data_IF_809705037781
#
_entry.id   IF_809705037781
#
_cell.length_a   1.000
_cell.length_b   1.000
_cell.length_c   1.000
_cell.angle_alpha   90.00
_cell.angle_beta   90.00
_cell.angle_gamma   90.00
#
_symmetry.space_group_name_H-M   'P 1'
#
loop_
_entity.id
_entity.type
_entity.pdbx_description
1 polymer ?
#
# COMPACT_ATOMS: atom_id res chain seq x y z
N UNK A 1 -31.14 17.51 -27.02
CA UNK A 1 -31.78 17.60 -25.28
C UNK A 1 -30.42 17.66 -25.25
N UNK A 2 -30.62 18.69 -23.83
CA UNK A 2 -29.32 18.79 -23.05
C UNK A 2 -29.06 17.39 -22.06
N UNK A 3 -27.84 16.81 -21.81
CA UNK A 3 -27.91 15.17 -20.73
C UNK A 3 -26.54 16.07 -20.18
N UNK A 4 -27.04 15.13 -18.93
CA UNK A 4 -25.70 14.88 -17.78
C UNK A 4 -25.06 13.28 -18.06
N UNK A 5 -23.45 13.52 -17.97
CA UNK A 5 -23.14 11.65 -18.23
C UNK A 5 -22.38 11.63 -16.97
N UNK A 6 -22.32 10.41 -16.22
CA UNK A 6 -21.97 10.29 -14.93
C UNK A 6 -21.12 9.18 -15.32
N UNK A 7 -19.52 9.54 -15.52
CA UNK A 7 -18.73 8.61 -15.69
C UNK A 7 -18.20 7.66 -14.55
N UNK A 8 -18.27 8.21 -13.08
CA UNK A 8 -17.74 7.24 -11.56
C UNK A 8 -18.42 7.82 -11.12
N UNK A 9 -18.66 6.78 -9.85
CA UNK A 9 -19.46 6.88 -8.45
C UNK A 9 -18.95 7.21 -7.57
N UNK A 10 -19.28 7.78 -6.33
CA UNK A 10 -18.82 7.45 -4.93
C UNK A 10 -17.96 6.35 -4.94
N UNK A 11 -16.87 6.04 -3.83
CA UNK A 11 -16.66 4.95 -2.89
C UNK A 11 -17.69 4.15 -2.55
N UNK A 12 -17.67 3.10 -2.35
CA UNK A 12 -18.87 2.22 -1.31
C UNK A 12 -20.27 2.92 -2.10
N UNK A 13 -20.61 3.47 -2.99
CA UNK A 13 -21.96 3.59 -3.54
C UNK A 13 -22.22 2.67 -4.56
N UNK A 14 -23.41 1.96 -4.09
CA UNK A 14 -24.09 0.95 -5.72
C UNK A 14 -24.63 1.75 -6.43
N UNK A 15 -24.75 1.14 -7.75
CA UNK A 15 -24.81 2.32 -8.99
C UNK A 15 -26.80 1.95 -9.09
N UNK A 16 -27.02 0.44 -8.97
CA UNK A 16 -28.02 0.32 -8.96
C UNK A 16 -29.26 0.92 -7.94
N UNK A 17 -28.88 1.40 -6.40
CA UNK A 17 -29.10 1.76 -5.63
C UNK A 17 -29.07 3.32 -5.87
N UNK A 18 -28.48 4.14 -6.32
CA UNK A 18 -28.15 5.51 -6.56
C UNK A 18 -28.51 4.98 -7.93
N UNK A 19 -29.26 4.85 -8.71
CA UNK A 19 -30.54 4.92 -10.07
C UNK A 19 -31.82 4.81 -9.15
N UNK A 20 -32.02 3.93 -8.81
CA UNK A 20 -33.52 3.61 -7.76
C UNK A 20 -33.84 4.84 -6.76
N UNK A 21 -33.07 5.50 -5.83
CA UNK A 21 -32.71 6.73 -5.23
C UNK A 21 -33.04 7.63 -6.08
N UNK A 22 -32.49 8.28 -7.03
CA UNK A 22 -32.56 9.41 -8.33
C UNK A 22 -34.13 9.49 -8.68
N UNK A 23 -34.51 8.20 -9.14
CA UNK A 23 -35.75 7.89 -9.97
C UNK A 23 -36.81 8.29 -8.41
N UNK A 24 -36.78 7.65 -7.62
CA UNK A 24 -37.86 8.18 -6.48
C UNK A 24 -37.23 9.84 -6.41
N UNK A 25 -36.33 10.53 -6.29
CA UNK A 25 -35.83 11.84 -6.08
C UNK A 25 -36.86 12.32 -7.17
N UNK A 26 -36.99 11.72 -8.31
CA UNK A 26 -37.86 12.57 -9.50
C UNK A 26 -39.20 12.43 -9.14
N UNK A 27 -39.80 11.11 -8.78
CA UNK A 27 -40.87 10.93 -8.56
C UNK A 27 -41.28 12.04 -7.57
N UNK A 28 -40.88 12.55 -6.41
CA UNK A 28 -41.04 13.30 -5.31
C UNK A 28 -41.06 14.53 -5.42
N UNK A 29 -40.77 14.67 -7.21
CA UNK A 29 -40.20 16.26 -7.40
C UNK A 29 -39.79 16.74 -6.51
N UNK A 30 -38.63 16.08 -5.89
CA UNK A 30 -37.15 16.71 -4.94
C UNK A 30 -36.03 17.05 -6.11
N UNK A 31 -36.26 16.88 -7.23
CA UNK A 31 -35.29 17.02 -8.11
C UNK A 31 -36.06 17.03 -9.54
N UNK A 32 -35.88 18.28 -10.38
CA UNK A 32 -37.17 18.87 -11.16
C UNK A 32 -35.80 18.97 -12.52
N UNK A 33 -36.35 18.89 -13.19
CA UNK A 33 -35.89 18.88 -14.62
C UNK A 33 -35.41 17.65 -15.39
N UNK A 34 -35.43 16.27 -14.50
CA UNK A 34 -34.91 15.25 -15.42
C UNK A 34 -36.21 14.84 -16.11
N UNK A 35 -36.25 14.05 -17.85
CA UNK A 35 -36.99 13.86 -18.84
C UNK A 35 -36.74 12.28 -18.37
N UNK A 36 -35.52 11.71 -18.34
CA UNK A 36 -34.79 10.52 -18.56
C UNK A 36 -33.94 9.90 -18.31
N UNK A 37 -33.64 8.29 -17.16
CA UNK A 37 -32.37 8.14 -17.00
C UNK A 37 -32.32 6.92 -17.74
N UNK A 38 -30.77 6.51 -18.26
CA UNK A 38 -30.67 5.34 -18.96
C UNK A 38 -29.14 5.56 -18.24
N UNK A 39 -29.37 3.88 -18.25
CA UNK A 39 -27.54 2.74 -17.46
C UNK A 39 -27.41 2.16 -18.97
N UNK A 40 -26.08 3.09 -19.46
CA UNK A 40 -25.14 2.67 -20.65
C UNK A 40 -23.96 1.88 -20.07
N UNK A 41 -23.88 1.70 -18.81
CA UNK A 41 -22.79 1.07 -18.75
C UNK A 41 -22.19 -0.32 -19.01
N UNK A 42 -20.81 -0.79 -19.51
CA UNK A 42 -20.71 -1.74 -20.15
C UNK A 42 -19.85 -2.52 -19.12
N UNK A 43 -18.70 -3.62 -19.74
CA UNK A 43 -17.88 -4.38 -19.32
C UNK A 43 -16.28 -2.82 -18.79
N UNK A 44 -16.47 -1.93 -19.45
CA UNK A 44 -15.86 -0.78 -20.11
C UNK A 44 -15.63 0.14 -18.81
N UNK A 45 -16.62 0.14 -18.64
CA UNK A 45 -17.10 1.67 -17.64
C UNK A 45 -18.27 1.98 -17.23
N UNK A 46 -18.80 2.55 -16.28
CA UNK A 46 -19.60 3.17 -16.18
C UNK A 46 -19.77 4.36 -16.48
N UNK A 47 -21.06 4.32 -17.11
CA UNK A 47 -22.22 5.42 -17.91
C UNK A 47 -23.36 5.48 -17.45
N UNK A 48 -23.74 6.76 -16.54
CA UNK A 48 -25.39 6.85 -16.90
C UNK A 48 -25.58 8.13 -17.59
N UNK A 49 -26.52 7.95 -17.94
CA UNK A 49 -27.07 9.38 -19.06
C UNK A 49 -28.45 9.87 -18.40
N UNK A 50 -28.17 11.47 -18.12
CA UNK A 50 -29.65 11.80 -17.54
C UNK A 50 -29.81 12.47 -18.32
N UNK A 51 -31.41 12.36 -18.76
CA UNK A 51 -31.60 13.71 -19.99
C UNK A 51 -32.63 14.56 -19.28
N UNK A 52 -32.02 15.75 -19.51
CA UNK A 52 -32.87 17.12 -18.82
C UNK A 52 -33.81 17.48 -19.65
N UNK A 53 -34.97 18.02 -18.94
CA UNK A 53 -36.13 18.72 -19.75
C UNK A 53 -35.43 19.87 -21.10
N UNK A 54 -36.14 20.12 -21.84
CA UNK A 54 -35.71 21.32 -22.80
C UNK A 54 -35.39 22.96 -21.87
N UNK A 55 -36.55 23.09 -21.07
CA UNK A 55 -36.81 24.10 -20.24
C UNK A 55 -35.88 24.12 -18.83
N UNK A 56 -35.32 22.99 -18.62
CA UNK A 56 -34.23 23.08 -17.56
C UNK A 56 -32.73 23.54 -17.90
N UNK A 57 -32.28 23.72 -16.81
CA UNK A 57 -30.61 23.98 -16.63
C UNK A 57 -29.85 23.07 -16.49
N UNK A 58 -28.88 22.18 -16.89
CA UNK A 58 -28.11 20.86 -16.53
C UNK A 58 -27.44 21.49 -15.18
N UNK A 59 -26.99 22.55 -15.01
CA UNK A 59 -26.01 22.94 -14.37
C UNK A 59 -27.22 22.78 -12.92
N UNK A 60 -27.88 23.41 -12.85
CA UNK A 60 -29.42 23.21 -11.49
C UNK A 60 -29.66 21.83 -11.48
N UNK A 61 -29.84 21.20 -12.34
CA UNK A 61 -30.10 19.45 -12.06
C UNK A 61 -28.65 19.01 -11.43
N UNK A 62 -27.73 19.44 -12.16
CA UNK A 62 -26.39 18.99 -11.07
C UNK A 62 -26.09 18.90 -9.84
N UNK A 63 -26.47 20.26 -9.57
CA UNK A 63 -26.34 20.85 -8.09
C UNK A 63 -27.23 20.18 -7.32
N UNK A 64 -28.28 19.93 -8.13
CA UNK A 64 -30.01 19.25 -7.35
C UNK A 64 -29.67 17.86 -6.61
N UNK A 65 -28.92 17.33 -7.86
CA UNK A 65 -27.90 16.04 -7.79
C UNK A 65 -27.47 15.39 -6.73
N UNK A 66 -26.21 16.60 -6.49
CA UNK A 66 -25.28 16.65 -5.65
C UNK A 66 -25.74 16.81 -4.29
N UNK A 67 -26.45 17.57 -4.06
CA UNK A 67 -27.25 17.86 -2.99
C UNK A 67 -28.01 17.09 -2.07
N UNK A 68 -28.95 16.06 -3.07
CA UNK A 68 -30.08 15.55 -2.61
C UNK A 68 -30.01 14.20 -2.90
N UNK A 69 -28.97 13.42 -4.03
CA UNK A 69 -28.67 12.11 -4.21
C UNK A 69 -26.99 11.88 -3.84
N UNK A 70 -27.00 10.39 -3.87
CA UNK A 70 -25.56 9.75 -3.50
C UNK A 70 -24.24 10.09 -4.48
N UNK A 71 -24.78 11.28 -5.10
CA UNK A 71 -23.42 11.25 -6.15
C UNK A 71 -22.58 12.40 -5.44
N UNK A 72 -22.50 12.94 -4.07
CA UNK A 72 -21.72 13.27 -3.58
C UNK A 72 -22.10 12.95 -1.83
N UNK A 73 -20.73 12.62 -1.34
CA UNK A 73 -20.74 11.85 -0.32
C UNK A 73 -20.13 12.43 0.55
N UNK A 74 -19.90 12.47 2.10
CA UNK A 74 -19.21 12.79 2.95
C UNK A 74 -18.73 11.63 3.70
N UNK A 75 -17.15 11.21 3.72
CA UNK A 75 -16.36 10.45 4.18
C UNK A 75 -16.04 11.01 5.72
N UNK A 76 -16.27 9.91 6.61
CA UNK A 76 -15.71 10.44 8.16
C UNK A 76 -14.33 9.36 7.84
N UNK A 77 -13.35 10.47 8.06
CA UNK A 77 -11.82 9.62 8.10
C UNK A 77 -11.57 9.60 9.67
N UNK A 78 -11.73 8.05 10.36
CA UNK A 78 -11.54 8.28 11.66
C UNK A 78 -10.28 6.85 11.71
N UNK A 79 -8.53 7.88 11.59
CA UNK A 79 -7.93 6.85 11.73
C UNK A 79 -7.09 6.16 13.19
N UNK A 80 -8.00 4.89 13.37
CA UNK A 80 -7.98 4.33 14.74
C UNK A 80 -7.56 3.04 14.17
N UNK A 81 -5.79 2.13 15.31
CA UNK A 81 -5.36 1.31 14.99
C UNK A 81 -5.21 1.04 16.48
N UNK A 82 -3.97 -0.30 16.45
CA UNK A 82 -3.46 -1.03 17.79
C UNK A 82 -2.01 -0.80 17.62
N UNK A 83 -1.98 0.08 18.78
CA UNK A 83 -0.27 -0.06 19.29
C UNK A 83 -0.26 -0.98 20.18
N UNK A 84 0.91 -1.70 20.57
CA UNK A 84 1.46 -2.45 21.71
C UNK A 84 -0.14 -2.63 22.66
N UNK A 85 -0.74 -3.59 22.11
CA UNK A 85 -2.45 -4.18 22.45
C UNK A 85 -3.51 -3.55 22.69
N UNK A 86 -2.91 -1.63 22.64
CA UNK A 86 -4.39 -1.00 22.89
C UNK A 86 -4.62 -0.38 21.75
N UNK A 87 -5.92 0.56 21.46
CA UNK A 87 -6.46 1.17 20.61
C UNK A 87 -6.14 2.76 20.72
N UNK A 88 -5.68 3.61 20.38
CA UNK A 88 -5.14 4.53 19.72
C UNK A 88 -5.34 5.69 18.13
N UNK A 89 -5.70 6.41 18.29
CA UNK A 89 -6.06 7.05 17.23
C UNK A 89 -4.81 7.49 16.67
N UNK A 90 -4.10 6.98 15.37
CA UNK A 90 -3.16 7.10 14.35
C UNK A 90 -3.36 8.63 13.80
N UNK A 91 -1.96 9.20 13.11
CA UNK A 91 -1.85 10.22 12.82
C UNK A 91 -0.99 9.37 11.89
N UNK A 92 -0.80 10.42 10.63
CA UNK A 92 -0.11 9.87 9.57
C UNK A 92 1.95 9.67 9.68
N UNK A 93 2.29 10.52 10.74
CA UNK A 93 3.75 10.15 11.67
C UNK A 93 3.84 9.20 12.01
N UNK A 94 3.17 9.14 13.11
CA UNK A 94 2.71 7.98 13.93
C UNK A 94 2.84 6.54 13.12
N UNK A 95 1.85 6.23 12.07
CA UNK A 95 1.81 5.48 11.22
C UNK A 95 3.41 5.03 10.50
N UNK A 96 3.71 6.08 9.59
CA UNK A 96 5.19 5.72 9.12
C UNK A 96 6.20 5.40 10.10
N UNK A 97 6.33 6.08 11.07
CA UNK A 97 7.33 5.62 12.17
C UNK A 97 7.15 3.82 12.84
N UNK A 98 5.73 3.68 13.50
CA UNK A 98 5.59 2.62 14.03
C UNK A 98 5.72 1.39 12.57
N UNK A 99 5.32 1.73 11.11
CA UNK A 99 5.74 0.50 9.90
C UNK A 99 7.65 0.50 10.25
N UNK A 100 8.29 1.68 9.87
CA UNK A 100 9.63 1.42 9.88
C UNK A 100 10.08 0.83 10.67
N UNK A 101 10.06 1.59 12.66
CA UNK A 101 10.19 0.35 13.23
C UNK A 101 10.24 -1.49 13.10
N UNK A 102 8.77 -1.43 12.85
CA UNK A 102 8.31 -2.72 12.94
C UNK A 102 9.76 -3.40 11.60
N UNK A 103 9.38 -2.62 10.47
CA UNK A 103 10.38 -3.20 9.26
C UNK A 103 11.62 -3.33 9.98
N UNK A 104 12.41 -2.54 10.41
CA UNK A 104 13.89 -2.86 10.83
C UNK A 104 13.49 -3.92 11.80
N UNK A 105 12.92 -4.47 12.68
CA UNK A 105 13.10 -5.72 13.53
C UNK A 105 12.76 -6.38 12.83
N UNK A 106 11.81 -6.34 11.59
CA UNK A 106 11.75 -7.24 10.51
C UNK A 106 13.35 -7.97 9.41
N UNK A 107 13.67 -6.89 9.74
CA UNK A 107 15.57 -6.97 8.82
C UNK A 107 16.34 -7.67 9.91
N UNK A 108 16.41 -7.16 11.12
CA UNK A 108 17.13 -7.72 11.72
C UNK A 108 17.29 -8.94 12.46
N UNK A 109 15.73 -9.61 12.72
CA UNK A 109 15.10 -10.76 12.81
C UNK A 109 15.67 -11.27 11.50
N UNK A 110 15.47 -11.21 10.52
CA UNK A 110 16.32 -12.18 9.18
C UNK A 110 17.68 -12.16 9.32
N UNK A 111 18.17 -11.36 9.40
CA UNK A 111 19.52 -11.10 9.13
C UNK A 111 20.15 -11.98 10.29
N UNK A 112 19.66 -11.84 11.62
CA UNK A 112 20.00 -12.73 12.91
C UNK A 112 19.79 -14.12 12.12
N UNK A 113 18.79 -14.40 12.37
CA UNK A 113 18.48 -15.79 11.92
C UNK A 113 19.52 -16.52 10.54
N UNK A 114 19.51 -15.85 9.18
CA UNK A 114 20.38 -15.99 8.30
C UNK A 114 22.25 -16.07 9.04
N UNK A 115 22.39 -15.08 9.95
CA UNK A 115 23.76 -15.51 10.94
C UNK A 115 23.92 -16.50 11.31
N UNK A 116 22.79 -16.89 12.40
CA UNK A 116 23.05 -18.19 13.24
C UNK A 116 23.25 -19.22 12.34
N UNK A 117 22.79 -19.39 11.19
CA UNK A 117 22.48 -20.53 10.29
C UNK A 117 23.88 -20.66 9.47
N UNK A 118 24.38 -19.51 9.08
CA UNK A 118 25.64 -19.38 8.30
C UNK A 118 27.01 -19.90 9.59
N UNK A 119 26.58 -19.21 10.56
CA UNK A 119 27.72 -19.47 11.67
C UNK A 119 27.83 -21.11 12.28
N UNK A 120 26.79 -21.59 12.28
CA UNK A 120 26.69 -22.51 12.62
C UNK A 120 27.05 -23.90 11.40
N UNK A 121 27.17 -23.11 9.88
CA UNK A 121 27.75 -23.98 8.84
C UNK A 121 29.16 -24.23 8.82
N UNK A 122 29.39 -22.28 8.93
CA UNK A 122 30.91 -22.21 9.10
C UNK A 122 31.79 -23.83 10.31
N UNK A 123 31.02 -23.16 11.31
CA UNK A 123 31.49 -23.99 12.95
C UNK A 123 31.59 -25.76 12.17
N UNK A 124 31.22 -26.22 11.39
CA UNK A 124 31.02 -27.61 11.22
C UNK A 124 32.17 -27.57 9.93
N UNK A 125 31.99 -27.11 8.75
CA UNK A 125 32.97 -26.38 8.20
C UNK A 125 34.99 -26.54 8.35
N UNK A 126 34.77 -25.72 9.56
CA UNK A 126 36.45 -25.18 10.17
C UNK A 126 36.65 -26.63 10.52
N UNK A 127 35.95 -27.59 11.33
CA UNK A 127 36.20 -28.96 11.98
C UNK A 127 36.50 -29.94 10.92
N UNK A 128 35.38 -29.66 10.12
CA UNK A 128 35.76 -30.88 9.07
C UNK A 128 37.61 -30.03 8.18
N UNK A 129 37.83 -28.70 7.93
CA UNK A 129 39.19 -28.35 7.47
C UNK A 129 39.98 -29.02 8.29
N UNK A 130 40.11 -29.02 9.68
CA UNK A 130 40.67 -29.07 11.10
C UNK A 130 41.56 -30.77 10.71
N UNK A 131 40.06 -31.59 10.34
CA UNK A 131 40.10 -33.08 10.57
C UNK A 131 41.02 -33.41 9.15
N UNK A 132 40.71 -32.44 8.47
CA UNK A 132 41.51 -33.03 7.42
C UNK A 132 42.75 -32.51 7.34
N UNK A 133 43.65 -32.00 7.60
CA UNK A 133 44.86 -31.53 8.39
C UNK A 133 45.95 -32.58 9.16
N UNK A 134 44.56 -33.25 9.89
CA UNK A 134 45.44 -34.69 10.81
C UNK A 134 44.06 -35.75 10.33
N UNK A 135 43.83 -35.55 8.73
CA UNK A 135 43.42 -37.26 8.84
C UNK A 135 44.39 -38.78 8.77
N UNK A 136 45.36 -38.19 9.06
CA UNK A 136 46.10 -40.04 9.69
C UNK A 136 45.49 -40.02 10.94
N UNK A 137 45.48 -39.50 12.04
CA UNK A 137 45.41 -39.75 13.26
C UNK A 137 43.47 -39.34 13.37
N UNK A 138 42.97 -39.02 12.45
CA UNK A 138 41.75 -39.38 12.56
C UNK A 138 41.07 -41.06 12.14
N UNK A 139 41.87 -41.23 10.63
CA UNK A 139 41.71 -42.25 10.57
C UNK A 139 42.40 -43.71 11.57
N UNK A 140 43.58 -43.69 12.29
CA UNK A 140 43.91 -44.11 13.50
C UNK A 140 43.19 -43.96 14.61
N UNK A 141 42.50 -43.03 15.12
CA UNK A 141 41.38 -43.06 16.27
C UNK A 141 40.20 -43.97 15.61
N UNK A 142 39.80 -43.89 14.23
CA UNK A 142 38.86 -44.64 14.04
C UNK A 142 38.79 -45.81 13.52
N UNK A 143 39.90 -46.62 13.41
CA UNK A 143 40.63 -48.18 13.36
C UNK A 143 40.54 -48.68 14.64
N UNK A 144 41.18 -47.89 15.92
CA UNK A 144 40.78 -48.25 17.16
C UNK A 144 39.99 -47.86 17.76
N UNK A 145 38.89 -47.11 17.81
CA UNK A 145 37.59 -46.70 18.45
C UNK A 145 37.00 -48.35 18.35
N UNK A 146 36.15 -48.89 19.53
CA UNK A 146 35.20 -50.07 19.40
C UNK A 146 33.64 -49.60 19.13
N UNK A 147 33.39 -48.16 19.19
CA UNK A 147 32.29 -47.87 18.98
C UNK A 147 32.03 -46.55 18.61
N UNK A 148 30.95 -46.04 17.24
CA UNK A 148 31.01 -44.07 17.09
C UNK A 148 30.95 -43.56 18.19
N UNK A 149 30.35 -43.97 19.49
CA UNK A 149 30.29 -43.04 20.46
C UNK A 149 31.63 -42.88 20.99
N UNK A 150 32.15 -44.20 21.09
CA UNK A 150 33.75 -43.62 21.38
C UNK A 150 34.83 -43.16 20.63
N UNK A 151 34.67 -43.31 19.46
CA UNK A 151 35.25 -42.18 18.03
C UNK A 151 34.66 -40.77 18.37
N UNK A 152 33.80 -40.34 18.56
CA UNK A 152 33.53 -39.13 19.08
C UNK A 152 33.53 -38.54 20.00
N UNK A 153 34.09 -39.38 21.27
CA UNK A 153 34.36 -39.12 22.33
C UNK A 153 36.01 -38.43 22.48
N UNK A 154 36.68 -39.32 21.51
CA UNK A 154 37.85 -39.09 21.21
C UNK A 154 38.27 -38.13 20.67
N UNK A 155 37.34 -38.22 19.82
CA UNK A 155 37.37 -36.76 18.55
C UNK A 155 36.84 -35.19 19.28
N UNK A 156 36.25 -35.75 20.64
CA UNK A 156 35.62 -34.02 21.82
C UNK A 156 37.09 -33.94 22.73
N UNK A 157 38.32 -34.76 22.66
CA UNK A 157 38.96 -34.94 23.51
C UNK A 157 38.85 -35.32 25.07
N UNK A 158 37.53 -35.95 24.83
CA UNK A 158 36.84 -36.32 26.72
C UNK A 158 38.07 -37.75 26.61
N UNK A 159 38.29 -38.17 25.47
CA UNK A 159 39.09 -39.97 25.88
C UNK A 159 40.39 -40.02 25.05
N UNK A 160 41.82 -40.05 25.64
CA UNK A 160 43.25 -40.04 24.92
C UNK A 160 43.48 -41.30 24.45
N UNK A 161 44.39 -41.77 23.31
CA UNK A 161 44.80 -42.53 22.60
C UNK A 161 45.78 -42.52 21.98
N UNK A 162 46.76 -44.00 22.79
CA UNK A 162 47.98 -44.11 22.89
C UNK A 162 48.81 -43.78 21.57
N UNK A 163 49.84 -42.60 21.79
CA UNK A 163 50.15 -42.13 20.33
C UNK A 163 49.80 -41.13 19.06
N UNK A 164 48.23 -40.10 19.95
CA UNK A 164 47.49 -39.74 19.24
C UNK A 164 47.38 -38.33 19.68
N UNK A 165 47.92 -37.09 19.14
CA UNK A 165 47.94 -36.23 20.24
C UNK A 165 46.05 -35.75 20.23
N UNK A 166 45.67 -34.58 21.67
CA UNK A 166 44.37 -34.80 21.55
C UNK A 166 43.65 -33.62 20.57
N UNK A 167 42.34 -33.91 20.29
CA UNK A 167 41.50 -33.20 19.56
C UNK A 167 40.78 -32.13 20.77
N UNK A 168 39.98 -31.27 20.20
CA UNK A 168 39.37 -30.55 20.76
C UNK A 168 37.87 -29.79 19.96
N UNK A 169 37.48 -31.12 19.08
CA UNK A 169 36.33 -30.58 18.06
C UNK A 169 35.19 -30.43 19.06
N UNK A 170 34.16 -30.07 18.65
CA UNK A 170 32.93 -29.58 19.20
C UNK A 170 32.10 -30.90 18.88
N UNK A 171 30.70 -31.19 19.55
CA UNK A 171 29.99 -32.32 19.91
C UNK A 171 29.12 -32.23 18.28
N UNK A 172 29.33 -31.33 17.80
CA UNK A 172 28.84 -30.92 16.09
C UNK A 172 29.67 -31.52 14.96
N UNK A 173 30.50 -30.86 15.29
CA UNK A 173 32.07 -31.37 14.55
C UNK A 173 32.41 -32.57 14.68
N UNK A 174 32.61 -33.38 15.89
CA UNK A 174 32.63 -34.76 16.29
C UNK A 174 31.83 -35.71 15.43
N UNK A 175 30.39 -35.54 15.49
CA UNK A 175 29.41 -35.80 14.53
C UNK A 175 29.93 -35.57 13.55
N UNK A 176 29.91 -34.47 12.51
CA UNK A 176 29.88 -34.12 10.70
C UNK A 176 31.30 -35.17 10.64
N UNK A 177 32.46 -35.40 11.56
CA UNK A 177 33.52 -35.98 10.91
C UNK A 177 33.43 -37.86 10.93
N UNK A 178 32.37 -37.70 11.72
CA UNK A 178 32.05 -39.20 11.94
C UNK A 178 31.63 -39.98 10.85
N UNK A 179 30.82 -38.48 10.14
CA UNK A 179 29.46 -39.04 9.09
C UNK A 179 30.24 -39.00 7.58
N UNK A 180 31.34 -38.60 7.79
CA UNK A 180 32.02 -38.58 6.33
C UNK A 180 32.15 -39.52 5.34
N UNK A 181 32.48 -40.03 4.22
CA UNK A 181 32.61 -41.20 3.46
C UNK A 181 34.15 -41.17 2.80
N UNK A 182 34.19 -41.96 2.84
CA UNK A 182 36.30 -41.74 2.07
C UNK A 182 36.33 -41.07 1.18
N UNK A 183 35.25 -41.15 0.18
CA UNK A 183 35.85 -40.07 -1.21
C UNK A 183 35.57 -38.91 -1.09
N UNK A 184 34.89 -38.23 0.34
CA UNK A 184 35.20 -37.18 0.33
C UNK A 184 36.63 -36.14 0.93
N UNK A 185 37.19 -37.22 0.92
CA UNK A 185 38.66 -37.17 1.40
C UNK A 185 39.74 -36.33 -0.04
N UNK A 186 38.80 -36.72 -1.07
CA UNK A 186 39.30 -36.43 -2.28
C UNK A 186 40.36 -34.47 -2.09
N UNK A 187 41.38 -34.64 -2.94
CA UNK A 187 41.44 -32.83 -2.97
C UNK A 187 40.39 -32.09 -3.56
N UNK A 188 39.71 -32.59 -4.22
CA UNK A 188 38.90 -31.72 -4.90
C UNK A 188 37.59 -31.10 -4.02
N UNK A 189 37.39 -32.52 -3.21
CA UNK A 189 36.31 -32.41 -1.87
C UNK A 189 37.04 -31.02 -0.45
N UNK A 190 37.83 -31.63 -0.97
CA UNK A 190 38.87 -30.72 0.36
C UNK A 190 38.47 -29.39 -0.01
N UNK A 191 39.08 -28.97 -0.92
CA UNK A 191 39.26 -27.51 -1.33
C UNK A 191 37.61 -26.92 -1.67
N UNK A 192 36.74 -27.34 -2.17
CA UNK A 192 35.17 -27.68 -2.36
C UNK A 192 34.74 -26.85 -0.43
N UNK A 193 35.02 -27.59 0.14
CA UNK A 193 34.90 -27.90 1.50
C UNK A 193 35.65 -25.94 2.34
N UNK A 194 36.77 -25.85 1.65
CA UNK A 194 37.50 -24.77 2.09
C UNK A 194 37.23 -23.21 1.71
N UNK A 195 36.62 -23.86 0.25
CA UNK A 195 36.24 -22.44 -0.72
C UNK A 195 34.48 -22.49 -0.29
N UNK A 196 33.80 -23.17 0.40
CA UNK A 196 32.41 -23.04 1.21
C UNK A 196 32.73 -22.46 2.50
N UNK A 197 33.70 -22.54 3.20
CA UNK A 197 34.20 -22.08 4.41
C UNK A 197 34.37 -20.46 4.34
N UNK A 198 35.56 -20.31 3.36
CA UNK A 198 35.98 -18.93 3.29
C UNK A 198 34.56 -17.86 2.51
N UNK A 199 33.75 -18.50 1.63
CA UNK A 199 32.96 -17.87 1.34
C UNK A 199 31.59 -17.07 2.48
N UNK A 200 31.44 -18.86 3.26
CA UNK A 200 30.76 -18.63 4.54
C UNK A 200 31.46 -17.49 5.59
N UNK A 201 32.27 -17.07 5.37
CA UNK A 201 33.26 -15.60 6.57
C UNK A 201 32.37 -15.03 5.73
N UNK A 202 32.80 -14.53 4.30
CA UNK A 202 32.29 -13.42 4.54
C UNK A 202 31.23 -12.82 4.25
N UNK A 203 29.65 -13.96 4.09
CA UNK A 203 28.40 -13.80 4.14
C UNK A 203 28.59 -13.42 5.81
N UNK A 204 29.07 -14.21 6.47
CA UNK A 204 29.03 -13.78 8.44
C UNK A 204 29.10 -12.52 8.35
N UNK A 205 30.41 -12.00 8.36
CA UNK A 205 30.91 -10.64 8.36
C UNK A 205 29.93 -9.49 7.58
N UNK A 206 29.37 -10.04 6.67
CA UNK A 206 28.64 -8.91 6.05
C UNK A 206 27.29 -9.28 7.07
N UNK A 207 26.63 -9.99 7.39
CA UNK A 207 25.67 -10.29 8.09
C UNK A 207 25.86 -9.00 9.62
N UNK A 208 26.83 -9.51 10.26
CA UNK A 208 27.34 -9.11 11.32
C UNK A 208 27.34 -7.75 11.11
N UNK A 209 27.84 -7.17 10.34
CA UNK A 209 28.15 -5.66 9.86
C UNK A 209 26.08 -5.04 9.60
N UNK A 210 25.37 -6.06 9.30
CA UNK A 210 24.17 -5.55 9.24
C UNK A 210 23.34 -5.34 10.40
N UNK A 211 24.00 -6.05 10.98
CA UNK A 211 22.76 -6.12 12.68
C UNK A 211 23.76 -5.26 13.76
N UNK A 212 25.54 -5.11 13.31
CA UNK A 212 25.86 -3.62 13.98
C UNK A 212 25.41 -2.32 13.71
N UNK A 213 25.25 -2.17 12.47
CA UNK A 213 24.79 -0.71 11.34
C UNK A 213 23.03 -0.55 11.91
N UNK A 214 22.56 0.55 12.28
CA UNK A 214 21.40 0.73 11.80
C UNK A 214 21.29 1.40 10.27
N UNK A 215 22.12 2.57 9.87
CA UNK A 215 22.40 2.88 8.76
C UNK A 215 22.14 2.15 7.56
N UNK A 216 22.31 0.86 7.51
CA UNK A 216 22.93 -0.10 6.67
C UNK A 216 21.30 -1.28 6.71
N UNK A 217 20.82 -1.10 7.89
CA UNK A 217 19.53 -2.00 7.44
C UNK A 217 18.48 -1.07 7.07
N UNK A 218 18.57 0.47 7.50
CA UNK A 218 17.57 1.50 6.88
C UNK A 218 18.33 1.46 5.48
N UNK A 219 18.89 1.35 4.81
CA UNK A 219 19.45 1.25 3.08
C UNK A 219 18.52 -0.03 2.49
N UNK A 220 19.06 -1.02 3.26
CA UNK A 220 18.22 -2.38 2.38
C UNK A 220 16.63 -2.00 2.33
N UNK A 221 16.24 -1.76 3.78
CA UNK A 221 14.95 -1.19 3.75
C UNK A 221 14.33 -0.21 2.65
N UNK A 222 15.28 0.45 2.29
CA UNK A 222 14.77 1.64 1.16
C UNK A 222 15.18 0.83 -0.66
N UNK A 223 15.94 0.37 -0.25
CA UNK A 223 16.26 -0.29 -1.86
C UNK A 223 14.98 -1.53 -1.76
N UNK A 224 14.72 -2.64 -1.10
CA UNK A 224 13.68 -3.37 -0.69
C UNK A 224 11.95 -2.55 -1.10
N UNK A 225 11.93 -1.06 -0.43
CA UNK A 225 10.84 -0.64 -0.62
C UNK A 225 10.76 0.39 -2.33
N UNK A 226 11.61 0.41 -2.79
CA UNK A 226 11.96 1.00 -4.00
C UNK A 226 11.87 0.37 -5.26
N UNK A 227 12.08 -1.53 -4.85
CA UNK A 227 11.90 -2.63 -5.64
C UNK A 227 10.30 -2.78 -5.45
N UNK A 228 9.45 -2.68 -4.52
CA UNK A 228 8.24 -3.03 -4.13
C UNK A 228 7.20 -1.80 -5.05
N UNK A 229 7.94 -0.35 -5.25
CA UNK A 229 7.42 0.65 -5.36
C UNK A 229 6.86 0.17 -7.21
N UNK A 230 8.29 -0.82 -7.40
CA UNK A 230 8.62 -0.58 -8.86
C UNK A 230 7.82 -1.88 -9.27
N UNK A 231 7.74 -2.85 -8.51
CA UNK A 231 6.94 -4.25 -8.94
C UNK A 231 5.17 -3.60 -8.95
N UNK A 232 4.79 -2.80 -7.93
CA UNK A 232 3.24 -2.66 -7.56
C UNK A 232 2.77 -1.49 -7.58
N UNK A 233 3.77 -0.49 -8.03
CA UNK A 233 3.21 0.88 -7.92
C UNK A 233 2.02 1.05 -9.47
N UNK A 234 1.34 2.21 -9.21
CA UNK A 234 0.38 2.35 -9.90
C UNK A 234 -0.10 3.47 -10.07
N UNK A 235 -0.64 4.25 -11.51
CA UNK A 235 -0.96 5.67 -11.60
C UNK A 235 -2.44 6.41 -10.57
N UNK A 236 -2.61 7.20 -10.07
CA UNK A 236 -3.38 7.52 -9.26
C UNK A 236 -4.56 7.93 -9.87
N UNK A 237 -5.57 7.52 -9.38
CA UNK A 237 -6.56 7.38 -10.10
C UNK A 237 -7.81 8.43 -9.46
N UNK A 238 -7.91 9.09 -7.87
CA UNK A 238 -8.53 9.99 -7.98
C UNK A 238 -8.00 11.68 -8.31
N UNK A 239 -8.88 12.53 -8.68
CA UNK A 239 -8.75 13.96 -8.86
C UNK A 239 -8.84 14.74 -7.21
N UNK A 240 -7.97 15.67 -6.55
CA UNK A 240 -8.36 16.19 -5.41
C UNK A 240 -8.33 17.68 -6.09
N UNK A 241 -9.78 18.76 -5.91
CA UNK A 241 -9.87 19.75 -6.48
C UNK A 241 -9.65 20.94 -5.50
N UNK A 242 -8.80 21.62 -5.55
CA UNK A 242 -8.05 22.84 -4.33
C UNK A 242 -9.14 23.75 -4.15
N UNK A 243 -10.10 24.14 -5.40
CA UNK A 243 -11.40 24.96 -5.61
C UNK A 243 -12.99 24.19 -4.90
N UNK A 244 -13.22 23.34 -4.49
CA UNK A 244 -14.47 22.53 -4.21
C UNK A 244 -15.43 23.75 -4.63
N UNK A 245 -16.37 23.35 -5.47
CA UNK A 245 -17.46 23.92 -5.51
C UNK A 245 -18.44 24.53 -4.33
N UNK A 246 -18.33 25.81 -3.83
CA UNK A 246 -19.85 25.83 -2.73
C UNK A 246 -21.33 25.16 -3.29
N UNK A 247 -21.67 24.76 -2.52
CA UNK A 247 -23.00 24.24 -2.81
C UNK A 247 -23.91 25.64 -1.19
N UNK A 248 -23.70 26.68 -2.02
CA UNK A 248 -24.34 28.00 -1.61
C UNK A 248 -26.14 27.50 -2.09
N UNK A 249 -26.98 27.79 -1.54
CA UNK A 249 -28.51 28.24 -1.84
C UNK A 249 -28.62 28.33 -3.00
N UNK A 250 -28.40 29.67 -3.55
CA UNK A 250 -28.00 30.47 -4.42
C UNK A 250 -27.14 29.99 -5.90
N UNK A 251 -26.93 28.39 -5.64
CA UNK A 251 -26.13 27.93 -6.99
C UNK A 251 -27.44 26.59 -7.30
N UNK A 252 -28.68 26.52 -6.77
CA UNK A 252 -29.55 25.58 -6.91
C UNK A 252 -30.72 26.67 -7.79
N UNK A 253 -30.73 27.95 -7.81
CA UNK A 253 -31.73 28.48 -8.52
C UNK A 253 -30.78 29.04 -9.86
N UNK A 254 -31.57 28.60 -11.13
CA UNK A 254 -31.28 29.12 -12.24
C UNK A 254 -31.10 30.79 -12.82
N UNK A 255 -29.59 30.77 -13.33
CA UNK A 255 -29.31 32.07 -13.60
C UNK A 255 -30.08 32.67 -14.32
N UNK A 256 -30.59 33.93 -14.39
CA UNK A 256 -31.71 34.12 -15.16
C UNK A 256 -31.15 35.74 -15.36
N UNK A 257 -30.97 36.35 -16.60
CA UNK A 257 -30.83 37.82 -16.76
C UNK A 257 -31.61 38.62 -16.37
N UNK A 258 -31.39 39.58 -15.52
CA UNK A 258 -32.57 40.92 -14.91
C UNK A 258 -32.12 42.33 -15.19
N UNK A 259 -32.85 43.05 -15.81
CA UNK A 259 -32.80 44.24 -16.22
C UNK A 259 -33.30 44.75 -14.94
N UNK A 260 -32.23 45.76 -13.90
CA UNK A 260 -32.51 46.14 -12.78
C UNK A 260 -32.37 47.99 -13.48
N UNK A 261 -33.59 48.81 -13.13
CA UNK A 261 -34.53 49.90 -13.60
C UNK A 261 -34.22 50.51 -12.02
N UNK A 262 -33.95 51.92 -12.08
CA UNK A 262 -34.31 52.73 -11.61
C UNK A 262 -34.41 54.33 -12.04
N UNK A 263 -35.47 54.71 -11.22
CA UNK A 263 -36.18 56.09 -11.54
C UNK A 263 -35.83 56.90 -11.13
N UNK A 264 -35.88 58.23 -11.78
CA UNK A 264 -35.59 59.20 -11.11
C UNK A 264 -36.15 59.68 -9.52
N UNK A 265 -37.84 58.83 -9.54
CA UNK A 265 -37.75 59.08 -7.62
C UNK A 265 -37.44 57.99 -7.07
N UNK A 266 -36.06 57.38 -7.18
CA UNK A 266 -35.32 56.42 -6.50
C UNK A 266 -36.05 54.96 -6.51
N UNK A 267 -37.66 54.42 -6.89
CA UNK A 267 -37.54 53.56 -7.09
C UNK A 267 -36.14 52.40 -7.73
N UNK A 268 -36.29 51.38 -7.50
CA UNK A 268 -35.50 50.01 -7.87
C UNK A 268 -36.63 49.34 -8.19
N UNK A 269 -36.25 48.82 -9.02
CA UNK A 269 -37.21 47.81 -9.60
C UNK A 269 -36.38 46.31 -10.90
N UNK A 270 -36.80 45.31 -10.42
CA UNK A 270 -36.11 44.29 -11.13
C UNK A 270 -37.01 43.47 -11.86
N UNK A 271 -36.54 43.33 -13.53
CA UNK A 271 -37.85 42.14 -14.12
C UNK A 271 -37.08 41.34 -14.63
N UNK A 272 -37.20 40.19 -15.16
CA UNK A 272 -36.50 39.41 -16.12
C UNK A 272 -35.92 40.31 -17.78
N UNK A 273 -34.87 39.68 -18.31
CA UNK A 273 -34.81 40.48 -19.69
C UNK A 273 -35.51 40.28 -20.67
N UNK A 274 -36.33 38.82 -20.62
CA UNK A 274 -37.56 38.69 -21.53
C UNK A 274 -38.25 39.77 -21.44
N UNK A 275 -38.55 39.90 -20.42
CA UNK A 275 -40.27 41.13 -20.09
C UNK A 275 -39.79 42.00 -20.11
N UNK A 276 -38.45 42.48 -20.26
CA UNK A 276 -37.86 43.69 -20.09
C UNK A 276 -37.50 44.03 -22.05
N UNK A 277 -39.13 44.28 -22.30
CA UNK A 277 -39.17 44.75 -24.35
C UNK A 277 -38.85 46.13 -24.47
N UNK A 278 -37.64 46.55 -24.54
CA UNK A 278 -37.42 47.84 -24.96
C UNK A 278 -38.30 48.79 -26.03
N UNK A 279 -39.33 49.28 -25.30
CA UNK A 279 -40.70 50.07 -26.57
C UNK A 279 -39.67 51.24 -26.78
N UNK A 280 -39.53 50.57 -28.45
CA UNK A 280 -38.88 51.89 -28.74
C UNK A 280 -40.06 52.85 -29.63
N UNK A 281 -39.63 54.02 -28.51
CA UNK A 281 -40.63 55.72 -29.14
C UNK A 281 -42.04 55.38 -29.60
N UNK A 282 -42.78 55.63 -28.78
CA UNK A 282 -44.05 56.46 -29.48
C UNK A 282 -44.95 55.45 -28.83
N UNK A 283 -45.46 56.01 -27.79
CA UNK A 283 -47.15 55.22 -27.39
C UNK A 283 -47.08 55.15 -25.80
N UNK A 284 -47.90 56.60 -25.29
CA UNK A 284 -48.30 56.05 -23.86
C UNK A 284 -49.60 55.10 -24.19
N UNK A 285 -48.92 54.08 -22.99
CA UNK A 285 -50.20 52.98 -22.23
C UNK A 285 -49.99 51.71 -22.53
N UNK A 286 -49.21 51.11 -21.29
CA UNK A 286 -50.32 49.63 -20.96
C UNK A 286 -50.19 49.95 -19.03
N UNK A 287 -52.06 49.82 -18.97
CA UNK A 287 -52.28 50.25 -17.85
C UNK A 287 -51.41 49.66 -16.40
N UNK A 288 -51.38 50.52 -15.69
CA UNK A 288 -50.63 49.93 -14.78
C UNK A 288 -51.31 48.64 -14.05
N UNK A 289 -50.49 47.89 -13.07
CA UNK A 289 -50.97 46.55 -12.72
C UNK A 289 -51.33 47.21 -10.99
N UNK A 290 -52.49 47.14 -10.70
CA UNK A 290 -52.56 47.32 -9.46
C UNK A 290 -51.97 46.77 -8.05
N UNK A 291 -51.92 47.62 -7.39
CA UNK A 291 -50.98 47.25 -5.89
C UNK A 291 -51.63 45.76 -5.44
#
# INVERSE_FOLDING_TARGET
GKRIIVHEIPYQVKKADMLVQIADLVNKEVVIGIRDIRDESSKEGIRVVIEVKNNADPHAVLNQLFKSSRLQESYSANMMGILDGRPVLLDLPTMIHTYVSHRETVVERRAGFDLNKAKARAHILEGLVKAQDRIDDVVAVGKASASREQFERVLRGDESMAGIASFDFSEAQAKAIAERRLYQLSRLDVSKVQDEHDELKLVIADLEDILSSRPRRLAILKEELAELVDRHGDERRSFIDPMPLSMDREDLIEERAIAITLTDDNYIRHVPVEAFRVQNRGGKGLKGVAT
#
